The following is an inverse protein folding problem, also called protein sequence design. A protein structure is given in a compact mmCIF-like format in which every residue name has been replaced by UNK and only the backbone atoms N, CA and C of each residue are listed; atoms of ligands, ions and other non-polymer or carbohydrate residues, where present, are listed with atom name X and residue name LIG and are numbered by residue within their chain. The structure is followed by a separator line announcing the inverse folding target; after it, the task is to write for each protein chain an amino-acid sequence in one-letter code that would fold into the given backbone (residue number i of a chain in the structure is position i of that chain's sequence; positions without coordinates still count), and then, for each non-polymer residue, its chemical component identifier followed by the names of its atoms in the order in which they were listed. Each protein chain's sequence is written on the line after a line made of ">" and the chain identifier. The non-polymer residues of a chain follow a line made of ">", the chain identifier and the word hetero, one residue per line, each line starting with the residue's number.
data_IF_681762619585
#
_entry.id   IF_681762619585
#
_cell.length_a   1.000
_cell.length_b   1.000
_cell.length_c   1.000
_cell.angle_alpha   90.00
_cell.angle_beta   90.00
_cell.angle_gamma   90.00
#
_symmetry.space_group_name_H-M   'P 1'
#
loop_
_entity.id
_entity.type
_entity.pdbx_description
1 polymer ?
#
# COMPACT_ATOMS: atom_id res chain seq x y z
N UNK A 1 -3.92 2.07 15.65
CA UNK A 1 -4.18 2.39 17.30
C UNK A 1 -5.87 2.12 18.18
N UNK A 2 -6.93 1.46 17.47
CA UNK A 2 -8.06 0.94 18.19
C UNK A 2 -7.50 -0.49 18.35
N UNK A 3 -6.74 -1.21 17.28
CA UNK A 3 -6.05 -2.62 17.66
C UNK A 3 -5.29 -3.03 18.62
N UNK A 4 -4.24 -2.20 19.29
CA UNK A 4 -3.26 -2.00 19.80
C UNK A 4 -3.63 -1.41 21.30
N UNK A 5 -4.98 -1.09 21.27
CA UNK A 5 -5.58 -0.02 22.53
C UNK A 5 -4.30 0.51 23.17
N UNK A 6 -3.92 1.97 21.84
CA UNK A 6 -2.73 2.86 22.63
C UNK A 6 -3.43 3.81 21.86
N UNK A 7 -2.89 5.52 22.41
CA UNK A 7 -3.38 6.97 21.77
C UNK A 7 -2.21 7.24 21.31
N UNK A 8 -2.02 8.10 19.78
CA UNK A 8 -1.62 8.39 19.53
C UNK A 8 -2.00 9.91 18.47
N UNK A 9 -0.91 11.12 18.48
CA UNK A 9 -1.97 11.95 17.89
C UNK A 9 -1.81 11.26 16.57
N UNK A 10 -2.23 12.34 15.44
CA UNK A 10 -2.69 12.27 14.22
C UNK A 10 -2.02 13.35 13.65
N UNK A 11 -1.26 13.08 13.22
CA UNK A 11 -0.64 14.53 11.97
C UNK A 11 -0.72 13.75 10.85
N UNK A 12 -1.71 15.34 9.99
CA UNK A 12 -2.39 14.39 8.56
C UNK A 12 -0.87 15.32 7.66
N UNK A 13 -0.48 13.95 6.77
CA UNK A 13 0.14 14.27 5.49
C UNK A 13 -0.50 14.13 4.78
N UNK A 14 0.06 15.25 3.44
CA UNK A 14 -0.62 14.67 1.62
C UNK A 14 0.67 13.23 1.18
N UNK A 15 0.93 12.45 1.89
CA UNK A 15 1.82 11.16 1.63
C UNK A 15 3.87 11.70 2.22
N UNK A 16 3.98 10.23 1.77
CA UNK A 16 5.54 9.74 2.66
C UNK A 16 6.25 10.69 2.62
N UNK A 17 6.39 11.60 0.86
CA UNK A 17 7.16 12.78 0.99
C UNK A 17 7.65 13.85 1.55
N UNK A 18 5.95 14.08 2.50
CA UNK A 18 6.27 15.06 3.38
C UNK A 18 6.42 14.51 4.84
N UNK A 19 5.83 13.63 4.99
CA UNK A 19 6.04 13.18 6.05
C UNK A 19 7.76 12.54 6.90
N UNK A 20 7.86 11.85 5.76
CA UNK A 20 9.53 11.29 5.79
C UNK A 20 10.79 12.28 6.50
N UNK A 21 10.79 12.96 6.04
CA UNK A 21 11.55 14.69 6.39
C UNK A 21 11.81 15.04 7.33
N UNK A 22 10.11 15.19 8.23
CA UNK A 22 9.67 14.98 9.44
C UNK A 22 10.50 14.25 10.65
N UNK A 23 9.80 13.02 10.19
CA UNK A 23 10.62 11.78 10.98
C UNK A 23 12.30 11.69 10.79
N UNK A 24 12.57 12.22 9.84
CA UNK A 24 14.57 12.68 10.22
C UNK A 24 14.79 13.76 10.97
N UNK A 25 14.02 14.55 10.85
CA UNK A 25 14.20 16.07 11.68
C UNK A 25 14.07 15.64 13.25
N UNK A 26 13.75 15.10 13.43
CA UNK A 26 12.62 14.36 14.73
C UNK A 26 11.23 15.45 15.28
N UNK A 27 11.14 15.85 14.14
CA UNK A 27 9.67 17.11 14.25
C UNK A 27 8.73 15.42 15.03
N UNK A 28 8.24 14.11 13.87
CA UNK A 28 7.35 13.34 14.65
C UNK A 28 8.32 12.17 14.71
N UNK A 29 7.37 11.43 15.73
CA UNK A 29 8.65 10.33 16.54
C UNK A 29 7.76 8.92 15.80
N UNK A 30 7.44 9.03 14.72
CA UNK A 30 6.60 7.71 14.06
C UNK A 30 5.98 7.97 12.71
N UNK A 31 5.90 7.37 11.83
CA UNK A 31 5.26 7.47 10.41
C UNK A 31 5.04 6.00 10.02
N UNK A 32 3.78 6.40 9.32
CA UNK A 32 3.48 5.04 8.50
C UNK A 32 3.63 5.87 7.27
N UNK A 33 4.87 4.70 6.60
CA UNK A 33 5.44 5.20 4.80
C UNK A 33 5.36 4.07 3.86
N UNK A 34 5.21 4.83 2.62
CA UNK A 34 5.50 2.88 1.59
C UNK A 34 6.86 2.55 1.29
N UNK A 35 6.87 1.80 1.74
CA UNK A 35 8.14 1.05 1.50
C UNK A 35 9.15 1.47 0.55
N UNK A 36 9.24 1.87 -0.52
CA UNK A 36 9.29 2.60 -1.44
C UNK A 36 10.38 4.13 -1.03
N UNK A 37 9.63 4.14 -0.15
CA UNK A 37 10.24 5.93 0.58
C UNK A 37 11.15 5.51 1.58
N UNK A 38 10.62 4.32 2.49
CA UNK A 38 11.78 4.69 3.71
C UNK A 38 12.30 3.97 3.40
N UNK A 39 12.79 2.62 2.44
CA UNK A 39 14.23 1.68 2.01
C UNK A 39 15.24 1.72 2.49
N UNK A 40 15.60 3.22 1.45
CA UNK A 40 16.84 3.68 1.16
C UNK A 40 17.92 4.71 2.53
N UNK A 41 16.35 4.85 3.19
CA UNK A 41 16.92 5.47 4.47
C UNK A 41 17.31 4.55 5.83
N UNK A 42 15.88 3.19 5.48
CA UNK A 42 16.63 2.12 6.65
C UNK A 42 17.86 1.42 6.23
N UNK A 43 18.03 1.80 4.96
CA UNK A 43 19.68 0.92 4.71
C UNK A 43 20.61 1.38 4.61
N UNK A 44 20.58 3.04 4.74
CA UNK A 44 21.20 4.09 5.19
C UNK A 44 21.69 4.37 6.82
N UNK A 45 21.10 3.40 7.62
CA UNK A 45 20.90 3.41 9.19
C UNK A 45 20.17 4.97 9.73
N UNK A 46 19.57 5.88 8.74
CA UNK A 46 18.59 6.75 9.35
C UNK A 46 17.14 7.13 9.55
N UNK A 47 16.90 5.61 9.47
CA UNK A 47 15.45 5.56 9.89
C UNK A 47 15.60 3.77 10.60
N UNK A 48 14.76 3.59 11.21
CA UNK A 48 14.41 2.18 12.00
C UNK A 48 12.73 1.37 11.51
N UNK A 49 13.03 0.48 10.51
CA UNK A 49 11.64 0.05 10.54
C UNK A 49 11.26 -0.59 11.37
N UNK A 50 10.14 -0.82 12.48
CA UNK A 50 9.69 -1.83 13.42
C UNK A 50 8.84 -2.58 12.76
N UNK A 51 7.92 -2.91 11.68
CA UNK A 51 7.02 -3.78 11.26
C UNK A 51 6.56 -3.27 9.95
N UNK A 52 6.07 -4.22 9.04
CA UNK A 52 5.49 -4.19 7.49
C UNK A 52 4.21 -4.42 7.99
N UNK A 53 3.41 -3.32 6.93
CA UNK A 53 2.02 -4.11 6.98
C UNK A 53 1.34 -4.98 6.09
N UNK A 54 2.25 -5.75 5.56
CA UNK A 54 1.93 -6.59 4.62
C UNK A 54 1.10 -8.01 5.21
N UNK A 55 0.90 -9.36 4.35
CA UNK A 55 0.06 -10.24 5.25
C UNK A 55 1.66 -11.16 5.88
N UNK A 56 2.35 -11.14 5.04
CA UNK A 56 3.99 -11.65 5.06
C UNK A 56 4.97 -10.62 5.07
N UNK A 57 6.01 -11.44 5.44
CA UNK A 57 7.54 -10.51 5.50
C UNK A 57 7.58 -10.42 4.11
N UNK A 58 8.25 -9.13 3.64
CA UNK A 58 8.46 -8.87 2.15
C UNK A 58 9.68 -9.18 1.21
N UNK A 59 10.24 -9.70 0.59
CA UNK A 59 10.97 -10.24 -0.38
C UNK A 59 12.76 -9.29 -0.10
N UNK A 60 12.53 -7.83 -0.15
CA UNK A 60 13.25 -6.80 -0.18
C UNK A 60 13.72 -6.66 1.27
N UNK A 61 13.30 -6.96 2.35
CA UNK A 61 13.42 -6.61 3.63
C UNK A 61 12.85 -7.94 4.72
N UNK A 62 13.26 -9.56 4.07
CA UNK A 62 12.48 -10.52 4.86
C UNK A 62 13.04 -10.36 6.54
N UNK A 63 14.26 -10.09 7.26
CA UNK A 63 14.38 -9.63 8.56
C UNK A 63 13.60 -8.90 8.98
N UNK A 64 12.52 -8.28 8.72
CA UNK A 64 11.75 -6.97 8.79
C UNK A 64 10.53 -7.70 9.60
N UNK A 65 9.87 -8.07 10.82
CA UNK A 65 9.11 -8.82 11.23
C UNK A 65 7.26 -7.59 10.55
N UNK A 66 6.60 -8.82 10.09
CA UNK A 66 5.28 -8.05 10.20
C UNK A 66 4.32 -7.51 11.50
N UNK A 67 3.12 -6.69 11.57
CA UNK A 67 2.58 -6.55 12.12
C UNK A 67 2.22 -7.79 12.85
N UNK A 68 1.57 -8.37 12.20
CA UNK A 68 1.10 -9.94 12.79
C UNK A 68 1.79 -11.03 13.46
N UNK A 69 2.74 -10.89 12.86
CA UNK A 69 4.22 -11.46 14.16
C UNK A 69 4.41 -10.82 15.24
N UNK A 70 4.41 -9.36 15.48
CA UNK A 70 4.16 -8.79 16.54
C UNK A 70 3.07 -8.59 17.19
N UNK A 71 1.92 -9.68 17.03
CA UNK A 71 0.48 -9.49 17.75
C UNK A 71 -0.53 -8.87 17.45
N UNK A 72 -0.16 -7.77 16.51
CA UNK A 72 -0.86 -6.70 15.44
C UNK A 72 -1.84 -7.28 14.80
N UNK A 73 -3.18 -7.87 14.59
CA UNK A 73 -3.83 -8.45 13.47
C UNK A 73 -4.19 -7.60 13.25
N UNK A 74 -3.28 -7.20 12.17
CA UNK A 74 -3.78 -5.71 11.12
C UNK A 74 -2.78 -5.85 9.75
N UNK A 75 -3.34 -6.06 8.68
CA UNK A 75 -2.90 -5.28 7.49
C UNK A 75 -3.71 -4.26 6.46
N UNK A 76 -2.44 -3.72 5.66
CA UNK A 76 -2.70 -3.11 4.79
C UNK A 76 -1.80 -2.81 4.26
N UNK A 77 -2.08 -1.83 3.10
CA UNK A 77 -1.17 -1.34 2.53
C UNK A 77 -1.81 -0.30 1.31
N UNK A 78 -1.00 0.33 0.08
CA UNK A 78 -1.38 0.90 -0.98
C UNK A 78 -1.05 0.43 -2.13
N UNK A 79 -2.34 0.72 -3.40
CA UNK A 79 -2.24 0.03 -4.27
C UNK A 79 -2.16 0.97 -5.63
N UNK A 80 -1.89 0.55 -6.70
CA UNK A 80 -1.78 1.67 -7.75
C UNK A 80 -3.25 0.47 -9.19
N UNK A 81 -3.47 1.43 -9.91
CA UNK A 81 -4.34 0.61 -10.73
C UNK A 81 -4.86 1.48 -11.45
N UNK A 82 -5.02 1.24 -12.83
CA UNK A 82 -5.51 1.68 -14.08
C UNK A 82 -6.81 2.10 -14.07
N UNK A 83 -7.12 3.06 -14.22
CA UNK A 83 -9.05 3.40 -14.43
C UNK A 83 -9.20 4.71 -15.42
N UNK A 84 -10.60 4.52 -16.16
CA UNK A 84 -10.77 4.99 -16.85
C UNK A 84 -12.49 6.46 -16.92
N UNK A 85 -12.50 6.99 -17.44
CA UNK A 85 -13.59 7.84 -17.62
C UNK A 85 -14.77 6.64 -17.42
N UNK A 86 -16.00 7.62 -16.73
CA UNK A 86 -17.25 7.03 -17.03
C UNK A 86 -17.71 6.99 -18.20
N UNK A 87 -18.35 5.79 -18.72
CA UNK A 87 -18.45 5.80 -20.20
C UNK A 87 -17.92 5.86 -21.33
N UNK A 88 -16.64 5.30 -20.82
CA UNK A 88 -15.41 4.70 -21.79
C UNK A 88 -16.42 3.66 -22.88
N UNK A 89 -15.87 3.25 -23.74
CA UNK A 89 -16.72 2.19 -25.08
C UNK A 89 -15.75 0.92 -24.29
N UNK A 90 -16.62 -0.26 -24.06
CA UNK A 90 -16.15 -1.77 -23.74
C UNK A 90 -15.16 -1.83 -24.03
N UNK A 91 -14.85 -2.26 -25.53
CA UNK A 91 -13.51 -2.28 -26.76
C UNK A 91 -12.40 -1.69 -25.89
N UNK A 92 -12.88 -0.29 -25.83
CA UNK A 92 -11.70 0.31 -25.65
C UNK A 92 -11.18 -0.16 -23.96
N UNK A 93 -12.03 -0.28 -23.14
CA UNK A 93 -11.72 -1.29 -21.61
C UNK A 93 -11.01 -2.05 -22.02
N UNK A 94 -11.43 -3.46 -23.00
CA UNK A 94 -11.00 -4.68 -22.89
C UNK A 94 -9.20 -4.51 -23.48
N UNK A 95 -9.18 -3.64 -24.45
CA UNK A 95 -7.83 -3.53 -25.06
C UNK A 95 -6.52 -2.44 -24.01
N UNK A 96 -7.26 -1.85 -23.38
CA UNK A 96 -6.11 -1.59 -22.25
C UNK A 96 -6.00 -2.48 -20.79
N UNK A 97 -7.03 -3.09 -20.85
CA UNK A 97 -6.79 -4.29 -19.99
C UNK A 97 -6.44 -5.35 -20.61
N UNK A 98 -5.96 -5.54 -21.64
CA UNK A 98 -5.29 -6.72 -21.98
C UNK A 98 -3.41 -6.00 -22.59
N UNK A 99 -3.79 -4.71 -22.22
CA UNK A 99 -2.27 -3.92 -22.70
C UNK A 99 -1.74 -4.15 -21.10
N UNK A 100 -2.75 -3.58 -20.35
CA UNK A 100 -1.92 -3.39 -18.89
C UNK A 100 -1.57 -5.09 -18.82
N UNK A 101 -2.38 -6.05 -18.48
CA UNK A 101 -1.73 -7.31 -18.37
C UNK A 101 -0.92 -8.12 -18.93
N UNK A 102 -0.31 -7.54 -20.15
CA UNK A 102 0.64 -8.05 -21.05
C UNK A 102 2.02 -7.03 -20.34
N UNK A 103 2.08 -5.81 -20.18
CA UNK A 103 2.92 -5.36 -19.56
C UNK A 103 3.31 -5.86 -17.71
N UNK A 104 2.62 -6.10 -17.17
CA UNK A 104 2.50 -7.10 -15.97
C UNK A 104 3.44 -8.41 -16.64
N UNK A 105 3.41 -8.88 -17.17
CA UNK A 105 4.27 -9.79 -17.52
C UNK A 105 5.87 -9.90 -17.69
N UNK A 106 6.05 -8.71 -18.24
CA UNK A 106 7.11 -8.18 -18.67
C UNK A 106 8.75 -8.47 -17.38
N UNK A 107 9.25 -8.95 -18.17
CA UNK A 107 10.28 -9.59 -17.23
C UNK A 107 10.71 -8.13 -16.23
N UNK A 108 11.02 -6.95 -17.07
CA UNK A 108 11.74 -6.09 -16.81
C UNK A 108 10.83 -5.26 -15.63
N UNK A 109 9.72 -4.91 -16.06
CA UNK A 109 9.13 -4.20 -15.10
C UNK A 109 8.88 -5.20 -13.71
N UNK A 110 8.55 -6.53 -14.04
CA UNK A 110 8.78 -7.23 -13.02
C UNK A 110 9.57 -6.70 -11.64
N UNK A 111 10.71 -7.18 -12.24
CA UNK A 111 12.02 -6.83 -11.67
C UNK A 111 12.19 -5.52 -11.04
N UNK A 112 12.02 -4.43 -11.65
CA UNK A 112 11.53 -2.87 -11.01
C UNK A 112 10.74 -3.21 -10.64
N UNK A 113 9.58 -3.47 -10.27
CA UNK A 113 8.39 -3.67 -9.06
C UNK A 113 8.67 -4.30 -7.58
N UNK A 114 9.83 -5.81 -7.67
CA UNK A 114 10.11 -6.51 -6.48
C UNK A 114 11.70 -5.40 -5.96
N UNK A 115 12.08 -4.80 -7.09
CA UNK A 115 13.28 -3.69 -6.52
C UNK A 115 12.23 -2.89 -5.50
N UNK A 116 11.50 -1.86 -5.73
CA UNK A 116 10.28 -1.21 -5.08
C UNK A 116 9.34 -1.74 -4.28
N UNK A 117 9.75 -2.90 -3.58
CA UNK A 117 9.05 -3.73 -2.53
C UNK A 117 7.40 -3.68 -3.13
N UNK A 118 7.20 -3.72 -4.24
CA UNK A 118 5.60 -3.77 -4.81
C UNK A 118 5.52 -5.73 -5.48
N UNK A 119 4.35 -5.73 -5.00
CA UNK A 119 3.76 -7.04 -5.36
C UNK A 119 2.98 -6.62 -6.75
N UNK A 120 3.01 -7.92 -7.35
CA UNK A 120 1.96 -7.78 -8.79
C UNK A 120 0.74 -8.57 -8.03
N UNK A 121 -0.19 -8.07 -8.14
CA UNK A 121 -1.42 -8.88 -7.74
C UNK A 121 -1.86 -10.08 -8.33
N UNK A 122 -2.75 -11.16 -8.44
CA UNK A 122 -2.95 -12.44 -8.99
C UNK A 122 -3.96 -12.22 -9.85
N UNK A 123 -3.56 -13.16 -10.89
CA UNK A 123 -4.14 -12.85 -12.40
C UNK A 123 -5.26 -12.43 -12.50
N UNK A 124 -5.82 -13.07 -11.56
CA UNK A 124 -7.63 -12.57 -11.33
C UNK A 124 -8.04 -11.33 -11.34
N UNK A 125 -7.14 -10.67 -10.41
CA UNK A 125 -7.51 -9.47 -9.90
C UNK A 125 -7.01 -8.03 -11.04
N UNK A 126 -6.64 -8.91 -12.03
CA UNK A 126 -5.47 -8.11 -12.90
C UNK A 126 -6.04 -7.92 -14.21
N UNK A 127 -7.84 -8.50 -14.47
CA UNK A 127 -8.55 -8.25 -15.28
C UNK A 127 -9.72 -6.57 -15.14
N UNK A 128 -10.27 -6.41 -15.72
CA UNK A 128 -11.00 -4.86 -15.38
C UNK A 128 -12.77 -5.36 -14.79
N UNK A 129 -12.86 -7.12 -14.60
CA UNK A 129 -13.88 -7.06 -13.66
C UNK A 129 -13.45 -8.05 -12.37
N UNK A 130 -12.16 -8.54 -12.16
CA UNK A 130 -11.19 -8.67 -11.16
C UNK A 130 -10.50 -7.41 -10.46
N UNK A 131 -10.61 -6.20 -10.91
CA UNK A 131 -9.94 -4.97 -10.41
C UNK A 131 -11.37 -4.38 -9.70
N UNK A 132 -12.62 -4.71 -10.22
CA UNK A 132 -13.76 -3.88 -10.17
C UNK A 132 -14.25 -4.25 -8.63
N UNK A 133 -14.40 -5.90 -8.57
CA UNK A 133 -15.07 -6.51 -7.86
C UNK A 133 -13.82 -6.56 -6.53
N UNK A 134 -12.49 -6.34 -6.46
CA UNK A 134 -11.38 -6.02 -5.63
C UNK A 134 -11.70 -4.61 -4.73
N UNK A 135 -12.32 -3.30 -5.54
CA UNK A 135 -12.39 -2.06 -5.36
C UNK A 135 -13.45 -2.21 -4.74
N UNK A 136 -14.31 -2.88 -4.72
CA UNK A 136 -15.44 -2.91 -3.86
C UNK A 136 -15.59 -3.30 -2.50
N UNK A 137 -14.88 -4.78 -2.50
CA UNK A 137 -14.00 -5.34 -1.07
C UNK A 137 -13.72 -4.46 -0.41
N UNK A 138 -12.64 -3.86 -1.14
CA UNK A 138 -11.75 -2.99 -0.36
C UNK A 138 -12.57 -1.59 0.12
N UNK A 139 -13.04 -0.76 -1.24
CA UNK A 139 -13.87 -0.05 -0.26
C UNK A 139 -15.34 -0.01 1.13
N UNK A 140 -15.78 -1.06 0.96
CA UNK A 140 -16.34 -1.67 2.13
C UNK A 140 -15.70 -2.18 3.55
N UNK A 141 -14.41 -2.57 3.50
CA UNK A 141 -13.69 -2.95 4.62
C UNK A 141 -13.19 -1.13 5.31
N UNK A 142 -12.46 -0.65 4.06
CA UNK A 142 -12.33 0.88 4.80
C UNK A 142 -13.37 1.77 5.01
N UNK A 143 -14.61 1.10 4.83
CA UNK A 143 -15.43 2.19 5.55
C UNK A 143 -15.62 1.50 6.85
N UNK A 144 -15.90 0.23 7.19
CA UNK A 144 -15.82 -0.24 8.38
C UNK A 144 -14.83 -0.03 9.48
N UNK A 145 -13.73 0.43 8.45
CA UNK A 145 -12.38 0.29 9.41
C UNK A 145 -13.05 1.97 10.12
N UNK A 146 -13.06 3.01 9.33
CA UNK A 146 -13.35 4.33 9.09
C UNK A 146 -14.62 4.62 10.09
N UNK A 147 -15.68 3.89 9.93
CA UNK A 147 -16.82 4.07 11.15
C UNK A 147 -16.24 3.87 12.44
N UNK A 148 -15.85 2.45 12.52
CA UNK A 148 -14.93 1.97 13.64
C UNK A 148 -14.10 3.16 14.55
N UNK A 149 -13.45 3.65 13.24
CA UNK A 149 -12.22 4.46 14.20
C UNK A 149 -12.91 6.04 14.41
N UNK A 150 -14.64 6.49 13.48
CA UNK A 150 -15.16 7.64 13.89
C UNK A 150 -14.59 8.85 13.03
N UNK A 151 -13.83 8.38 11.97
CA UNK A 151 -13.30 8.92 10.88
C UNK A 151 -14.54 8.96 10.02
N UNK A 152 -14.85 10.53 10.07
CA UNK A 152 -16.39 10.91 9.06
C UNK A 152 -15.43 11.07 7.60
N UNK A 153 -16.10 11.04 6.27
CA UNK A 153 -15.33 11.46 5.08
C UNK A 153 -15.73 12.84 4.77
N UNK A 154 -14.94 13.54 4.20
CA UNK A 154 -15.28 14.63 4.09
C UNK A 154 -15.77 15.26 2.85
#
# INVERSE_FOLDING_TARGET
>A
MAAAGISLTHVPYRGSSQSVPDLIAGNIPLVMAEISTILPLWQSGRARILAMSSAGRMPIAPEIPTLIEQGLNLTGGSWAGLVTAAGTPADAVAALSAALQAGLKEPAYRARQAELGAEIVAEAEQTAAGFAAWLRRERAEIRAIADRAGIKPE
#
